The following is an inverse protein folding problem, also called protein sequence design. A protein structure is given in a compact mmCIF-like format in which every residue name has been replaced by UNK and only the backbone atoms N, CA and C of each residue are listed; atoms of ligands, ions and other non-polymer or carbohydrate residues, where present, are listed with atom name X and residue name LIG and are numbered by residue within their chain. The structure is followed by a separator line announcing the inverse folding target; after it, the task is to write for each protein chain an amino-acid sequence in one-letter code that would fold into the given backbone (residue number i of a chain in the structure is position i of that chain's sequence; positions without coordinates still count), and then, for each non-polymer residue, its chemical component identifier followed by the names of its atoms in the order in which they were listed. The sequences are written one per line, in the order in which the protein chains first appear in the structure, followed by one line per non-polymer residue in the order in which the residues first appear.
data_IF_590020408924
#
_entry.id   IF_590020408924
#
_cell.length_a   1.000
_cell.length_b   1.000
_cell.length_c   1.000
_cell.angle_alpha   90.00
_cell.angle_beta   90.00
_cell.angle_gamma   90.00
#
_symmetry.space_group_name_H-M   'P 1'
#
loop_
_entity.id
_entity.type
_entity.pdbx_description
1 polymer ?
#
# COMPACT_ATOMS: atom_id res chain seq x y z
N UNK A 1 -3.54 26.52 -9.01
CA UNK A 1 -3.08 25.48 -7.83
C UNK A 1 -2.42 24.27 -8.56
N UNK A 2 -2.23 23.70 -7.44
CA UNK A 2 -1.68 22.14 -7.79
C UNK A 2 -2.55 21.18 -6.90
N UNK A 3 -2.26 19.66 -7.05
CA UNK A 3 -3.40 18.76 -6.98
C UNK A 3 -2.47 17.56 -7.04
N UNK A 4 -2.23 16.46 -5.13
CA UNK A 4 -1.33 15.26 -5.36
C UNK A 4 -2.27 14.42 -4.64
N UNK A 5 -2.36 13.49 -5.47
CA UNK A 5 -3.13 11.98 -5.13
C UNK A 5 -1.72 11.04 -4.86
N UNK A 6 -2.52 10.62 -3.44
CA UNK A 6 -1.33 9.03 -3.43
C UNK A 6 -1.95 7.95 -2.69
N UNK A 7 -1.26 6.47 -2.64
CA UNK A 7 -1.49 5.54 -1.90
C UNK A 7 -1.83 6.15 -0.53
N UNK A 8 -3.29 5.43 0.40
CA UNK A 8 -2.89 5.70 1.51
C UNK A 8 -2.59 4.97 2.69
N UNK A 9 -2.21 3.41 2.20
CA UNK A 9 -2.16 2.59 3.71
C UNK A 9 -0.59 2.42 4.05
N UNK A 10 0.42 2.74 2.87
CA UNK A 10 1.59 2.74 3.60
C UNK A 10 2.38 3.72 3.19
N UNK A 11 3.65 3.67 3.98
CA UNK A 11 4.33 4.51 3.97
C UNK A 11 5.64 4.68 2.90
N UNK A 12 5.22 4.36 1.49
CA UNK A 12 5.35 4.38 0.28
C UNK A 12 4.98 5.73 -0.27
N UNK A 13 3.45 5.67 -0.39
CA UNK A 13 2.44 6.20 -0.97
C UNK A 13 2.38 7.76 0.03
N UNK A 14 2.80 7.66 1.39
CA UNK A 14 2.61 8.71 2.63
C UNK A 14 4.16 9.37 2.17
N UNK A 15 5.46 8.44 1.99
CA UNK A 15 6.30 9.21 1.74
C UNK A 15 6.29 10.10 0.58
N UNK A 16 5.79 9.39 -0.62
CA UNK A 16 5.85 10.20 -2.05
C UNK A 16 4.97 11.99 -1.53
N UNK A 17 4.21 11.84 -1.44
CA UNK A 17 3.29 12.62 -0.69
C UNK A 17 4.03 13.67 0.40
N UNK A 18 4.79 13.22 1.30
CA UNK A 18 5.77 14.01 1.96
C UNK A 18 6.76 14.42 0.99
N UNK A 19 7.24 14.37 0.59
CA UNK A 19 8.43 14.59 -0.89
C UNK A 19 7.49 15.49 -1.43
N UNK A 20 6.48 15.34 -2.54
CA UNK A 20 5.59 16.19 -2.99
C UNK A 20 5.70 17.42 -1.73
N UNK A 21 5.11 17.78 -0.81
CA UNK A 21 4.73 18.52 0.00
C UNK A 21 5.79 19.14 0.68
N UNK A 22 7.30 18.74 0.64
CA UNK A 22 8.19 19.85 1.20
C UNK A 22 8.70 19.97 -0.37
N UNK A 23 8.95 19.61 -1.52
CA UNK A 23 9.25 20.53 -2.46
C UNK A 23 8.53 21.79 -2.61
N UNK A 24 6.63 21.50 -2.50
CA UNK A 24 6.18 22.65 -2.51
C UNK A 24 6.31 23.72 -1.80
N UNK A 25 6.49 23.66 -0.97
CA UNK A 25 6.79 24.23 1.21
C UNK A 25 8.27 24.63 0.87
N UNK A 26 9.13 24.02 1.36
CA UNK A 26 10.61 24.23 1.61
C UNK A 26 11.45 24.58 -0.01
N UNK A 27 11.30 24.12 -1.30
CA UNK A 27 12.17 24.50 -2.20
C UNK A 27 11.21 25.42 -3.20
N UNK A 28 9.87 24.98 -3.62
CA UNK A 28 9.28 26.48 -4.14
C UNK A 28 8.53 27.67 -3.19
N UNK A 29 9.00 27.17 -2.13
CA UNK A 29 8.25 28.29 -1.08
C UNK A 29 6.73 28.60 -1.07
N UNK A 30 5.82 27.28 -1.63
CA UNK A 30 4.60 28.21 -1.66
C UNK A 30 3.98 27.93 -0.90
N UNK A 31 2.53 28.88 -0.86
CA UNK A 31 1.98 28.77 0.32
C UNK A 31 1.36 27.59 0.49
N UNK A 32 0.71 26.87 1.44
CA UNK A 32 -0.14 25.49 1.70
C UNK A 32 -1.26 25.27 1.19
N UNK A 33 -2.22 26.29 0.07
CA UNK A 33 -2.95 26.83 -0.49
C UNK A 33 -2.64 26.32 -2.16
N UNK A 34 -1.77 26.44 -2.22
CA UNK A 34 -1.32 26.76 -3.86
C UNK A 34 -0.99 24.81 -3.97
N UNK A 35 -1.09 23.69 -3.03
CA UNK A 35 -1.23 22.00 -3.25
C UNK A 35 -2.38 21.49 -2.52
N UNK A 36 -3.19 20.72 -3.28
CA UNK A 36 -3.72 20.28 -2.43
C UNK A 36 -3.62 18.55 -2.33
N UNK A 37 -3.44 18.07 -0.93
CA UNK A 37 -3.26 16.54 -0.94
C UNK A 37 -4.11 15.82 -0.52
N UNK A 38 -4.43 14.52 -1.96
CA UNK A 38 -5.52 13.57 -1.84
C UNK A 38 -4.94 12.42 -1.51
N UNK A 39 -5.65 11.35 -0.21
CA UNK A 39 -5.09 10.19 -0.39
C UNK A 39 -6.12 9.48 -1.14
N UNK A 40 -5.72 8.25 -1.57
CA UNK A 40 -7.01 7.37 -2.08
C UNK A 40 -6.85 5.77 -1.73
N UNK A 41 -7.31 5.20 -2.15
CA UNK A 41 -7.53 3.25 -1.99
C UNK A 41 -7.75 2.90 -3.54
N UNK A 42 -7.25 2.15 -4.03
CA UNK A 42 -7.76 1.41 -5.26
C UNK A 42 -9.41 1.56 -5.53
N UNK A 43 -10.31 1.21 -4.57
CA UNK A 43 -11.86 1.27 -4.73
C UNK A 43 -12.37 2.60 -4.70
N UNK A 44 -11.77 3.73 -4.19
CA UNK A 44 -12.35 5.07 -4.23
C UNK A 44 -11.28 5.88 -5.40
N UNK A 45 -10.29 5.66 -5.88
CA UNK A 45 -8.98 6.75 -6.88
C UNK A 45 -10.08 6.60 -8.19
N UNK A 46 -10.39 5.98 -8.87
CA UNK A 46 -11.60 6.39 -9.89
C UNK A 46 -12.21 7.61 -9.42
N UNK A 47 -13.11 7.46 -8.56
CA UNK A 47 -14.46 8.41 -8.05
C UNK A 47 -13.35 9.87 -7.49
N UNK A 48 -12.34 9.45 -6.88
CA UNK A 48 -11.76 11.02 -6.78
C UNK A 48 -10.86 11.41 -7.94
N UNK A 49 -10.51 10.79 -8.45
CA UNK A 49 -9.51 10.89 -10.10
C UNK A 49 -11.09 12.01 -10.79
N UNK A 50 -11.74 11.71 -10.90
CA UNK A 50 -13.08 11.83 -11.76
C UNK A 50 -14.09 13.53 -11.22
N UNK A 51 -13.47 13.19 -9.42
CA UNK A 51 -14.02 14.87 -9.16
C UNK A 51 -13.05 16.02 -9.50
N UNK A 52 -11.69 15.40 -9.31
CA UNK A 52 -10.74 16.54 -9.63
C UNK A 52 -10.71 16.96 -11.07
N UNK A 53 -10.89 16.05 -11.70
CA UNK A 53 -10.74 16.47 -13.03
C UNK A 53 -12.39 17.17 -13.72
N UNK A 54 -13.24 15.99 -13.47
CA UNK A 54 -14.35 17.47 -13.69
C UNK A 54 -15.22 18.85 -12.97
N UNK A 55 -13.99 18.58 -12.10
CA UNK A 55 -14.25 20.06 -11.33
C UNK A 55 -13.96 21.80 -12.31
N UNK A 56 -14.86 22.51 -12.01
CA UNK A 56 -15.09 23.78 -13.15
C UNK A 56 -13.88 24.36 -12.87
N UNK A 57 -12.89 24.30 -12.66
CA UNK A 57 -11.51 24.92 -11.98
C UNK A 57 -10.62 23.80 -12.17
N UNK A 58 -9.87 23.07 -13.20
CA UNK A 58 -8.67 22.36 -12.74
C UNK A 58 -7.49 23.04 -12.51
N UNK A 59 -7.09 21.41 -11.61
CA UNK A 59 -5.69 21.96 -11.07
C UNK A 59 -4.48 22.65 -12.19
N UNK A 60 -3.52 23.43 -12.05
CA UNK A 60 -2.65 22.89 -13.00
C UNK A 60 -1.97 21.96 -13.14
N UNK A 61 -1.57 21.26 -12.30
CA UNK A 61 -0.86 19.95 -12.30
C UNK A 61 -1.59 19.20 -11.43
N UNK A 62 -1.75 18.09 -12.17
CA UNK A 62 -2.15 16.85 -11.26
C UNK A 62 -1.37 15.95 -11.09
N UNK A 63 -0.35 15.48 -9.74
CA UNK A 63 0.34 14.33 -9.50
C UNK A 63 0.10 13.03 -8.96
N UNK A 64 0.27 12.18 -9.29
CA UNK A 64 -0.43 10.84 -9.17
C UNK A 64 0.53 10.00 -9.03
N UNK A 65 0.50 8.90 -7.66
CA UNK A 65 1.64 8.22 -6.82
C UNK A 65 1.55 7.43 -6.46
N UNK A 66 2.36 6.18 -6.06
CA UNK A 66 2.23 4.67 -6.02
C UNK A 66 0.78 4.37 -6.15
N UNK A 67 0.53 4.19 -7.18
CA UNK A 67 -0.75 3.49 -7.37
C UNK A 67 -0.96 2.85 -8.73
N UNK A 68 -0.64 1.74 -8.96
CA UNK A 68 -0.67 0.77 -9.73
C UNK A 68 -1.82 0.44 -10.71
N UNK A 69 -2.00 0.51 -11.98
CA UNK A 69 -2.99 0.65 -13.18
C UNK A 69 -3.35 -0.41 -13.51
N UNK A 70 -4.39 -1.08 -13.71
CA UNK A 70 -5.08 -1.77 -14.16
C UNK A 70 -6.60 -1.83 -14.91
N UNK A 71 -7.15 -2.75 -15.45
CA UNK A 71 -8.29 -2.91 -16.03
C UNK A 71 -9.32 -2.35 -15.50
N UNK A 72 -9.73 -2.04 -14.25
CA UNK A 72 -10.46 -1.25 -13.41
C UNK A 72 -10.63 0.33 -14.12
N UNK A 73 -9.08 0.38 -14.24
CA UNK A 73 -8.68 2.21 -14.62
C UNK A 73 -8.77 3.27 -15.39
N UNK A 74 -9.19 1.88 -16.99
CA UNK A 74 -9.06 1.91 -18.60
C UNK A 74 -10.07 3.51 -18.82
N UNK A 75 -11.32 3.63 -17.80
CA UNK A 75 -11.86 4.86 -18.27
C UNK A 75 -11.49 6.11 -18.07
N UNK A 76 -10.05 5.95 -17.16
CA UNK A 76 -9.29 7.44 -16.74
C UNK A 76 -8.52 8.05 -17.95
N UNK A 77 -8.47 7.57 -18.80
CA UNK A 77 -7.30 7.76 -20.20
C UNK A 77 -8.83 8.94 -20.73
N UNK A 78 -9.92 8.81 -21.07
CA UNK A 78 -10.55 9.72 -21.67
C UNK A 78 -10.28 11.22 -20.63
N UNK A 79 -10.27 10.71 -19.03
CA UNK A 79 -11.06 12.34 -18.27
C UNK A 79 -9.49 12.71 -18.69
N UNK A 80 -8.62 12.02 -18.76
CA UNK A 80 -6.57 12.51 -18.83
C UNK A 80 -6.47 13.19 -19.89
N UNK A 81 -6.69 12.67 -21.52
CA UNK A 81 -6.50 13.34 -22.59
C UNK A 81 -7.63 14.84 -22.56
N UNK A 82 -8.84 14.69 -22.04
CA UNK A 82 -9.98 15.78 -21.78
C UNK A 82 -9.36 17.02 -20.84
N UNK A 83 -8.69 16.70 -20.15
CA UNK A 83 -8.36 17.37 -18.92
C UNK A 83 -6.76 17.99 -19.43
N UNK A 84 -6.08 17.09 -20.46
CA UNK A 84 -4.92 18.17 -21.00
C UNK A 84 -5.21 19.23 -21.73
N UNK A 85 -6.27 18.51 -22.33
CA UNK A 85 -6.60 19.69 -23.69
C UNK A 85 -7.41 21.00 -22.98
N UNK A 86 -7.74 20.57 -22.07
CA UNK A 86 -7.85 22.34 -21.12
C UNK A 86 -6.79 22.76 -19.82
N UNK A 87 -5.82 22.50 -20.14
CA UNK A 87 -4.31 22.79 -19.53
C UNK A 87 -4.45 22.42 -18.84
N UNK A 88 -4.96 20.77 -18.01
CA UNK A 88 -4.16 20.32 -16.87
C UNK A 88 -2.88 19.48 -17.27
N UNK A 89 -2.11 20.20 -16.26
CA UNK A 89 -0.46 19.21 -16.52
C UNK A 89 -0.91 17.29 -15.77
N UNK A 90 -0.61 16.46 -16.24
CA UNK A 90 -0.87 15.23 -15.48
C UNK A 90 0.33 14.49 -15.46
N UNK A 91 1.22 14.11 -13.79
CA UNK A 91 1.77 13.30 -13.84
C UNK A 91 1.68 12.37 -12.98
N UNK A 92 2.29 10.71 -13.70
CA UNK A 92 2.31 9.77 -12.40
C UNK A 92 3.59 9.22 -12.67
N UNK A 93 3.74 8.95 -11.22
CA UNK A 93 5.04 8.13 -10.42
C UNK A 93 4.63 7.00 -9.87
N UNK A 94 5.49 5.68 -10.81
CA UNK A 94 4.93 4.46 -9.85
C UNK A 94 5.67 3.81 -9.97
N UNK A 95 5.59 2.17 -9.21
CA UNK A 95 7.10 1.15 -9.57
C UNK A 95 6.56 0.09 -9.64
N UNK A 96 4.70 -0.09 -10.00
CA UNK A 96 3.79 -1.91 -9.93
C UNK A 96 3.80 -1.89 -11.20
N UNK A 97 3.63 -3.26 -11.32
CA UNK A 97 4.62 -3.86 -12.53
C UNK A 97 2.64 -3.13 -13.26
N UNK A 98 2.84 -3.07 -14.77
CA UNK A 98 1.97 -2.59 -15.45
C UNK A 98 1.92 -3.76 -17.34
N UNK A 99 0.67 -4.19 -17.53
CA UNK A 99 0.91 -4.44 -19.02
C UNK A 99 0.95 -3.57 -19.87
N UNK A 100 2.03 -3.97 -21.03
CA UNK A 100 2.30 -3.10 -22.36
C UNK A 100 1.13 -2.34 -23.02
N UNK A 101 0.46 -2.67 -22.87
CA UNK A 101 -1.30 -1.91 -23.70
C UNK A 101 -1.44 -0.43 -22.66
N UNK A 102 -1.40 -0.85 -21.11
CA UNK A 102 -1.90 -0.08 -20.61
C UNK A 102 -0.78 1.25 -19.89
N UNK A 103 0.67 0.73 -20.43
CA UNK A 103 1.29 1.83 -19.90
C UNK A 103 1.79 2.75 -21.37
N UNK A 104 1.78 1.86 -22.61
CA UNK A 104 1.67 2.94 -24.13
C UNK A 104 0.56 3.67 -23.81
N UNK A 105 -0.59 3.39 -23.47
CA UNK A 105 -1.85 4.46 -23.36
C UNK A 105 -1.71 5.81 -22.16
N UNK A 106 -0.84 5.25 -21.07
CA UNK A 106 -0.53 6.28 -20.31
C UNK A 106 0.34 6.99 -20.58
N UNK A 107 1.67 6.50 -21.10
CA UNK A 107 2.23 7.38 -21.68
C UNK A 107 1.59 8.37 -22.63
N UNK A 108 0.68 7.92 -23.57
CA UNK A 108 -0.19 9.12 -24.70
C UNK A 108 -0.76 10.04 -23.79
N UNK A 109 -1.60 9.06 -23.11
CA UNK A 109 -2.60 10.36 -22.05
C UNK A 109 -2.20 10.97 -20.84
N UNK A 110 -0.79 11.17 -21.05
CA UNK A 110 -0.37 11.75 -19.53
C UNK A 110 0.88 13.06 -20.23
N UNK A 111 1.23 13.44 -19.74
CA UNK A 111 2.52 14.60 -19.92
C UNK A 111 3.84 14.17 -19.10
N UNK A 112 3.65 13.17 -18.02
CA UNK A 112 4.81 12.65 -17.91
C UNK A 112 4.35 11.20 -16.98
N UNK A 113 4.77 9.92 -17.49
CA UNK A 113 4.84 8.89 -16.33
C UNK A 113 6.03 8.11 -16.70
N UNK A 114 6.27 7.70 -15.16
CA UNK A 114 7.89 7.32 -14.95
C UNK A 114 7.29 6.15 -14.27
N UNK A 115 7.66 4.98 -14.20
CA UNK A 115 7.65 3.61 -13.93
C UNK A 115 8.80 2.97 -13.55
N UNK A 116 9.41 2.28 -12.67
CA UNK A 116 10.73 1.80 -12.26
C UNK A 116 10.38 0.75 -11.11
N UNK A 117 10.98 -0.39 -11.79
CA UNK A 117 10.12 -1.51 -10.92
C UNK A 117 11.27 -1.95 -9.63
N UNK A 118 12.57 -1.16 -9.85
CA UNK A 118 13.53 -1.10 -8.78
C UNK A 118 13.45 -0.29 -7.65
N UNK A 119 12.73 0.80 -7.94
CA UNK A 119 12.62 1.60 -7.09
C UNK A 119 11.43 1.40 -6.58
N UNK A 120 11.07 2.61 -4.97
CA UNK A 120 10.06 2.33 -4.85
C UNK A 120 9.10 3.98 -5.55
N UNK A 121 8.18 4.25 -5.35
CA UNK A 121 7.48 5.55 -5.61
C UNK A 121 7.82 6.92 -4.90
N UNK A 122 8.23 6.86 -3.84
CA UNK A 122 8.89 7.88 -3.21
C UNK A 122 10.71 7.98 -3.53
N UNK A 123 11.16 6.96 -3.65
CA UNK A 123 12.77 6.99 -4.54
C UNK A 123 12.44 7.55 -6.10
N UNK A 124 11.59 7.59 -6.95
CA UNK A 124 11.22 7.95 -8.06
C UNK A 124 10.94 9.43 -8.01
N UNK A 125 10.21 9.85 -7.25
CA UNK A 125 9.37 11.03 -6.67
C UNK A 125 11.04 11.98 -6.18
N UNK A 126 11.69 11.50 -5.62
CA UNK A 126 12.51 12.27 -4.92
C UNK A 126 13.62 12.48 -6.12
N UNK A 127 13.97 11.53 -6.82
CA UNK A 127 14.92 11.39 -7.78
C UNK A 127 14.80 12.70 -8.96
N UNK A 128 13.31 12.67 -8.79
CA UNK A 128 12.46 14.15 -9.75
C UNK A 128 12.66 15.05 -9.30
N UNK A 129 12.11 15.58 -8.33
CA UNK A 129 11.82 16.86 -7.46
C UNK A 129 13.16 17.34 -6.37
N UNK A 130 13.39 16.33 -6.07
CA UNK A 130 14.32 17.08 -4.80
C UNK A 130 15.78 15.65 -4.53
N UNK A 131 16.36 15.46 -5.80
CA UNK A 131 17.92 14.27 -5.67
C UNK A 131 18.22 14.89 -4.90
N UNK A 132 18.88 15.63 -4.52
CA UNK A 132 20.05 16.04 -3.32
C UNK A 132 19.66 16.46 -1.55
N UNK A 133 18.06 16.44 -1.73
CA UNK A 133 17.41 17.46 -0.62
C UNK A 133 17.67 15.44 0.51
N UNK A 134 18.51 16.27 1.31
CA UNK A 134 18.62 14.59 2.32
C UNK A 134 17.80 14.43 2.89
N UNK A 135 16.72 15.03 3.44
CA UNK A 135 15.29 15.05 3.92
C UNK A 135 14.80 14.40 3.39
N UNK A 136 14.68 13.94 1.87
CA UNK A 136 13.81 13.47 0.97
C UNK A 136 14.64 12.13 0.55
N UNK A 137 15.91 12.19 0.26
CA UNK A 137 16.43 11.02 0.20
C UNK A 137 16.04 10.21 1.96
N UNK A 138 16.36 10.48 2.79
CA UNK A 138 15.47 9.96 3.94
C UNK A 138 14.12 9.22 4.37
N UNK A 139 13.22 10.21 3.81
CA UNK A 139 12.32 9.27 3.37
C UNK A 139 12.12 8.45 2.33
N UNK A 140 12.53 8.60 0.95
CA UNK A 140 12.54 7.57 0.25
C UNK A 140 12.93 6.21 0.93
N UNK A 141 14.45 6.53 1.87
CA UNK A 141 14.90 4.91 2.15
C UNK A 141 14.14 4.15 3.41
N UNK A 142 12.90 5.28 3.82
CA UNK A 142 12.05 4.60 4.83
C UNK A 142 11.00 4.06 3.84
N UNK A 143 10.44 4.65 3.07
CA UNK A 143 9.42 3.88 2.02
C UNK A 143 9.96 2.90 0.96
N UNK A 144 11.38 2.71 0.73
CA UNK A 144 11.76 1.68 0.32
C UNK A 144 12.02 0.59 1.44
N UNK A 145 12.07 0.84 2.57
CA UNK A 145 12.39 -0.32 3.74
C UNK A 145 11.24 -1.32 3.62
N UNK A 146 9.89 -0.72 4.04
CA UNK A 146 8.48 -0.86 3.74
C UNK A 146 8.39 -1.27 2.50
N UNK A 147 8.35 -1.39 1.69
CA UNK A 147 7.61 -1.28 0.16
C UNK A 147 8.78 -2.72 -0.31
N UNK A 148 9.96 -2.64 -0.36
CA UNK A 148 10.79 -4.05 -0.70
C UNK A 148 11.41 -4.83 0.62
N UNK A 149 10.58 -4.76 1.78
CA UNK A 149 10.87 -5.54 3.29
C UNK A 149 12.20 -5.38 3.35
N UNK A 150 13.01 -4.61 3.26
CA UNK A 150 15.06 -4.67 3.83
C UNK A 150 14.70 -4.77 5.41
N UNK A 151 14.27 -4.14 6.16
CA UNK A 151 13.73 -4.09 7.76
C UNK A 151 15.22 -3.77 8.29
N UNK A 152 15.82 -2.54 7.50
CA UNK A 152 16.98 -1.88 7.96
C UNK A 152 16.38 -0.56 8.87
N UNK A 153 15.37 0.06 9.27
CA UNK A 153 14.77 1.22 9.75
C UNK A 153 13.66 0.87 10.95
N UNK A 154 14.25 0.50 12.16
CA UNK A 154 12.28 0.41 13.04
C UNK A 154 11.85 1.74 13.03
N UNK A 155 12.48 2.64 12.50
CA UNK A 155 11.67 4.28 12.57
C UNK A 155 10.41 3.61 11.54
N UNK A 156 11.06 3.14 9.94
CA UNK A 156 9.81 3.01 8.99
C UNK A 156 9.07 1.95 9.26
N UNK A 157 9.40 0.63 9.89
CA UNK A 157 8.80 0.04 10.61
C UNK A 157 7.36 0.10 11.64
N UNK A 158 8.17 1.01 12.46
CA UNK A 158 6.73 1.89 13.60
C UNK A 158 5.75 2.69 12.77
N UNK A 159 6.06 3.36 12.09
CA UNK A 159 5.46 4.41 11.07
C UNK A 159 4.35 3.72 10.22
N UNK A 160 4.66 2.40 9.35
CA UNK A 160 3.98 1.31 8.89
C UNK A 160 2.97 0.85 9.51
N UNK A 161 3.20 0.44 11.16
CA UNK A 161 2.64 -0.18 11.97
C UNK A 161 1.31 1.08 12.52
N UNK A 162 1.86 2.10 12.75
CA UNK A 162 1.09 3.20 13.07
C UNK A 162 0.01 3.74 11.77
N UNK A 163 0.23 3.62 10.71
CA UNK A 163 -0.91 3.44 9.36
C UNK A 163 -1.46 2.34 9.82
N UNK A 164 -1.13 0.95 9.71
CA UNK A 164 -2.27 0.65 9.71
C UNK A 164 -2.89 -0.24 11.16
N UNK A 165 -2.46 0.48 12.12
CA UNK A 165 -3.50 0.65 12.93
C UNK A 165 -4.40 1.31 12.88
N UNK A 166 -4.58 2.08 12.25
CA UNK A 166 -4.94 4.00 12.27
C UNK A 166 -6.35 3.24 10.66
N UNK A 167 -5.92 2.38 10.30
CA UNK A 167 -6.78 1.99 9.03
C UNK A 167 -8.34 2.26 9.40
N UNK A 168 -8.92 3.04 8.43
CA UNK A 168 -10.58 3.36 8.51
C UNK A 168 -10.49 4.77 9.02
N UNK A 169 -11.40 5.32 10.04
CA UNK A 169 -11.73 6.22 9.82
C UNK A 169 -10.86 7.57 10.31
N UNK A 170 -9.79 6.66 11.46
CA UNK A 170 -8.71 7.39 12.29
C UNK A 170 -7.64 7.50 11.03
N UNK A 171 -7.20 7.28 10.24
CA UNK A 171 -6.35 7.38 9.28
C UNK A 171 -6.40 8.49 8.74
N UNK A 172 -7.20 9.75 8.36
CA UNK A 172 -7.58 10.56 7.81
C UNK A 172 -6.54 12.16 8.54
N UNK A 173 -6.74 12.11 9.53
CA UNK A 173 -5.84 12.80 10.53
C UNK A 173 -4.39 12.18 11.24
N UNK A 174 -3.96 10.59 10.68
CA UNK A 174 -3.19 9.83 11.47
C UNK A 174 -2.19 10.22 9.92
N UNK A 175 -2.74 10.07 8.70
CA UNK A 175 -1.98 9.98 7.35
C UNK A 175 -1.35 11.45 7.19
N UNK A 176 -2.34 12.41 6.88
CA UNK A 176 -2.10 14.54 7.19
C UNK A 176 -0.59 14.70 8.29
N UNK A 177 -0.48 13.59 9.52
CA UNK A 177 -0.13 14.37 10.63
C UNK A 177 1.48 13.58 9.99
N UNK A 178 1.59 12.18 9.78
CA UNK A 178 2.87 11.42 9.09
C UNK A 178 3.41 12.65 8.01
N UNK A 179 2.72 12.73 7.20
CA UNK A 179 3.09 13.40 5.89
C UNK A 179 3.56 14.90 6.02
N UNK A 180 3.15 15.61 7.16
CA UNK A 180 3.56 17.00 7.75
C UNK A 180 4.66 16.87 8.34
N UNK A 181 4.73 16.20 9.38
CA UNK A 181 6.08 15.59 10.16
C UNK A 181 6.76 15.21 9.27
N UNK A 182 7.02 14.41 8.15
CA UNK A 182 8.03 13.76 7.26
C UNK A 182 8.45 15.06 6.62
N UNK A 183 7.33 15.97 6.11
CA UNK A 183 7.89 17.15 5.03
C UNK A 183 8.64 17.79 5.43
N UNK A 184 8.82 18.05 6.83
CA UNK A 184 9.58 19.07 7.98
C UNK A 184 11.01 18.46 8.81
N UNK A 185 11.10 16.99 8.07
CA UNK A 185 12.00 16.16 8.84
C UNK A 185 12.14 16.24 9.66
N UNK A 186 10.63 15.66 10.60
CA UNK A 186 10.28 15.25 11.95
C UNK A 186 10.07 13.64 11.72
N UNK A 187 10.88 13.01 12.06
CA UNK A 187 10.84 11.64 11.70
C UNK A 187 10.41 11.12 12.98
N UNK A 188 10.50 11.25 14.43
CA UNK A 188 10.18 11.00 15.97
C UNK A 188 9.51 12.28 16.22
N UNK A 189 9.25 12.28 17.49
CA UNK A 189 8.60 13.30 18.47
C UNK A 189 7.78 12.75 19.20
N UNK A 190 6.99 13.46 20.24
CA UNK A 190 5.49 12.97 21.58
C UNK A 190 5.06 12.30 20.56
N UNK A 191 4.21 12.93 19.86
CA UNK A 191 3.07 12.47 19.02
C UNK A 191 3.29 10.62 18.88
N UNK A 192 4.62 10.99 17.74
CA UNK A 192 4.93 9.24 17.20
C UNK A 192 5.22 8.36 18.41
N UNK A 193 6.05 8.89 19.48
CA UNK A 193 6.27 8.15 20.90
C UNK A 193 5.08 7.60 21.23
N UNK A 194 3.92 8.32 21.75
CA UNK A 194 2.21 8.13 21.96
C UNK A 194 1.57 7.37 20.95
N UNK A 195 1.81 7.63 19.70
CA UNK A 195 1.11 6.30 18.83
C UNK A 195 1.40 5.29 18.80
N UNK A 196 2.82 5.24 18.78
CA UNK A 196 3.78 3.89 19.09
C UNK A 196 3.44 2.77 20.04
N UNK A 197 3.13 3.81 21.14
CA UNK A 197 3.13 3.25 22.39
C UNK A 197 1.08 2.15 22.69
N UNK A 198 0.60 3.05 21.67
CA UNK A 198 -0.72 2.74 21.42
C UNK A 198 -1.10 0.98 20.84
N UNK A 199 -0.14 1.19 19.63
CA UNK A 199 -0.25 0.37 18.88
C UNK A 199 0.25 -1.33 19.26
N UNK A 200 1.55 -1.11 20.33
CA UNK A 200 2.37 -2.28 20.43
C UNK A 200 1.38 -2.78 21.83
N UNK A 201 0.76 -1.53 22.56
CA UNK A 201 -0.29 -2.12 23.39
C UNK A 201 -1.78 -2.70 23.34
N UNK A 202 -2.01 -2.54 22.16
CA UNK A 202 -3.38 -2.88 21.42
C UNK A 202 -2.81 -4.46 20.93
N UNK A 203 -1.10 -4.10 19.79
CA UNK A 203 -0.65 -5.51 19.37
C UNK A 203 -0.29 -6.22 20.51
N UNK A 204 -0.05 -6.15 21.31
CA UNK A 204 0.07 -7.40 22.16
C UNK A 204 -1.64 -8.11 23.01
N UNK A 205 -2.50 -7.11 23.39
CA UNK A 205 -3.76 -7.72 23.45
C UNK A 205 -4.27 -8.68 22.30
N UNK A 206 -3.95 -8.26 21.26
CA UNK A 206 -4.51 -8.88 19.82
C UNK A 206 -4.00 -10.36 19.85
N UNK A 207 -2.50 -10.13 20.18
CA UNK A 207 -2.02 -11.26 19.59
C UNK A 207 -2.03 -12.84 20.12
N UNK A 208 -2.76 -12.83 21.20
CA UNK A 208 -3.13 -14.51 22.07
C UNK A 208 -4.11 -15.05 20.97
N UNK A 209 -5.17 -14.05 20.91
CA UNK A 209 -6.71 -14.66 19.92
C UNK A 209 -6.08 -15.54 18.66
N UNK A 210 -5.33 -14.77 17.55
CA UNK A 210 -5.07 -15.03 16.89
C UNK A 210 -4.15 -16.66 16.90
N UNK A 211 -3.26 -16.88 17.47
CA UNK A 211 -2.75 -18.05 17.98
C UNK A 211 -3.43 -19.39 18.66
N UNK A 212 -4.12 -19.23 18.84
CA UNK A 212 -5.32 -19.89 19.69
C UNK A 212 -6.10 -20.49 17.96
N UNK A 213 -6.73 -19.72 17.72
CA UNK A 213 -7.09 -19.67 16.87
C UNK A 213 -6.68 -20.19 15.23
N UNK A 214 -5.40 -20.59 15.59
CA UNK A 214 -4.25 -20.81 14.58
C UNK A 214 -4.64 -22.40 13.70
N UNK A 215 -4.65 -22.30 12.52
CA UNK A 215 -4.62 -24.11 11.91
C UNK A 215 -3.48 -24.08 10.53
N UNK A 216 -2.92 -25.61 11.49
CA UNK A 216 -1.70 -26.02 10.39
C UNK A 216 -2.18 -27.03 9.48
N UNK A 217 -1.99 -26.89 8.22
CA UNK A 217 -2.41 -27.60 7.46
C UNK A 217 -1.27 -27.78 6.18
N UNK A 218 -1.29 -29.22 6.26
CA UNK A 218 -0.65 -30.12 5.63
C UNK A 218 -1.00 -30.05 3.93
N UNK A 219 -0.08 -30.00 3.08
CA UNK A 219 -0.72 -29.77 1.57
C UNK A 219 0.03 -31.03 1.03
N UNK A 220 -0.37 -32.10 0.53
CA UNK A 220 0.93 -32.48 -0.24
C UNK A 220 1.56 -32.59 -1.25
N UNK A 221 2.63 -33.17 -1.58
CA UNK A 221 3.75 -32.92 -2.37
C UNK A 221 4.15 -31.54 -2.27
N UNK A 222 4.35 -30.54 -1.04
CA UNK A 222 4.44 -29.37 -1.20
C UNK A 222 5.18 -29.00 0.07
N UNK A 223 4.27 -29.14 1.21
CA UNK A 223 4.32 -28.75 2.84
C UNK A 223 3.80 -28.23 3.57
N UNK A 224 3.80 -27.83 4.38
CA UNK A 224 2.72 -27.14 5.37
C UNK A 224 2.63 -25.06 5.09
N UNK A 225 1.06 -25.26 4.87
CA UNK A 225 0.27 -23.69 5.04
C UNK A 225 -0.11 -23.79 6.40
N UNK A 226 0.01 -22.57 7.58
CA UNK A 226 -0.66 -22.06 7.88
C UNK A 226 -1.51 -20.75 8.27
N UNK A 227 -2.55 -21.04 8.56
CA UNK A 227 -3.95 -19.63 8.31
C UNK A 227 -4.32 -19.59 9.56
N UNK A 228 -4.28 -18.13 10.33
CA UNK A 228 -5.21 -17.92 11.05
C UNK A 228 -5.96 -16.29 11.00
N UNK A 229 -6.71 -15.65 12.00
CA UNK A 229 -7.41 -14.66 11.65
C UNK A 229 -7.57 -13.73 13.33
N UNK A 230 -7.69 -12.59 13.18
CA UNK A 230 -7.53 -11.59 14.09
C UNK A 230 -8.09 -10.62 13.83
N UNK A 231 -8.17 -9.44 14.85
CA UNK A 231 -8.25 -7.91 14.91
C UNK A 231 -6.89 -7.13 14.60
N UNK A 232 -5.39 -7.70 13.94
CA UNK A 232 -4.81 -7.32 13.89
C UNK A 232 -4.24 -7.15 12.01
N UNK A 233 -3.15 -6.12 11.27
CA UNK A 233 -3.17 -6.41 10.39
C UNK A 233 -2.41 -7.58 9.97
N UNK A 234 -2.73 -8.19 8.75
CA UNK A 234 -2.59 -8.92 8.55
C UNK A 234 -1.49 -9.78 7.82
N UNK A 235 -0.49 -8.09 7.67
CA UNK A 235 1.02 -8.70 7.46
C UNK A 235 1.64 -8.46 8.77
N UNK A 236 0.92 -8.05 9.69
CA UNK A 236 1.40 -8.69 11.13
C UNK A 236 0.98 -9.93 11.85
N UNK A 237 0.17 -10.34 11.48
CA UNK A 237 -0.63 -11.79 11.67
C UNK A 237 0.62 -12.70 11.08
N UNK A 238 0.98 -12.54 9.41
CA UNK A 238 1.61 -13.30 9.14
C UNK A 238 2.84 -13.72 9.85
N UNK A 239 3.57 -12.42 10.41
CA UNK A 239 4.81 -12.64 11.02
C UNK A 239 4.77 -13.12 12.03
N UNK A 240 3.69 -13.03 12.93
CA UNK A 240 3.20 -14.08 14.57
C UNK A 240 3.35 -15.08 13.87
N UNK A 241 2.68 -15.60 12.73
CA UNK A 241 2.54 -16.83 12.41
C UNK A 241 3.73 -17.72 12.25
N UNK A 242 4.46 -16.89 11.28
CA UNK A 242 6.01 -17.33 11.05
C UNK A 242 7.18 -17.48 12.25
N UNK A 243 6.73 -16.97 13.13
CA UNK A 243 7.66 -16.76 14.52
C UNK A 243 6.97 -17.94 15.22
N UNK A 244 6.00 -18.53 15.23
CA UNK A 244 5.44 -19.40 15.88
C UNK A 244 5.69 -20.76 14.86
N UNK A 245 5.00 -21.08 13.96
CA UNK A 245 5.56 -22.38 12.73
C UNK A 245 6.41 -22.19 11.65
N UNK A 246 7.71 -21.98 12.33
CA UNK A 246 9.04 -21.77 11.17
C UNK A 246 8.70 -22.82 10.12
N UNK A 247 8.09 -23.87 10.31
CA UNK A 247 7.91 -25.08 9.52
C UNK A 247 7.14 -25.20 7.86
N UNK A 248 6.39 -23.51 8.45
CA UNK A 248 5.51 -23.72 7.26
C UNK A 248 5.72 -23.12 6.11
N UNK A 249 5.41 -23.46 4.67
CA UNK A 249 5.91 -22.32 4.03
C UNK A 249 5.30 -21.50 3.56
N UNK A 250 3.59 -21.04 3.74
CA UNK A 250 2.98 -20.16 3.10
C UNK A 250 2.62 -19.75 4.96
N UNK A 251 2.43 -18.77 4.65
CA UNK A 251 1.59 -17.85 6.06
C UNK A 251 0.09 -16.70 5.51
N UNK A 252 -0.80 -16.83 6.22
CA UNK A 252 -2.75 -16.48 5.46
C UNK A 252 -2.52 -15.62 6.78
N UNK A 253 -2.69 -14.62 7.12
CA UNK A 253 -3.47 -13.68 8.05
C UNK A 253 -4.87 -13.01 7.50
N UNK A 254 -5.83 -13.55 8.55
CA UNK A 254 -7.09 -12.60 7.74
C UNK A 254 -7.19 -11.49 8.95
N UNK A 255 -7.15 -10.43 8.32
CA UNK A 255 -7.77 -9.12 9.09
C UNK A 255 -9.26 -9.37 9.24
N UNK A 256 -9.63 -9.77 10.54
CA UNK A 256 -10.98 -9.34 10.47
C UNK A 256 -11.73 -8.07 10.97
N UNK A 257 -10.92 -6.89 11.20
CA UNK A 257 -11.32 -5.42 11.06
C UNK A 257 -12.00 -4.97 9.52
N UNK A 258 -11.75 -5.48 8.44
CA UNK A 258 -11.44 -5.25 6.77
C UNK A 258 -11.88 -6.19 6.05
N UNK A 259 -12.25 -7.14 6.46
CA UNK A 259 -12.03 -8.79 5.84
C UNK A 259 -11.08 -9.03 4.47
N UNK A 260 -9.60 -8.86 5.07
CA UNK A 260 -8.72 -8.63 4.69
C UNK A 260 -7.51 -10.05 4.26
N UNK A 261 -7.73 -10.74 3.34
CA UNK A 261 -6.44 -11.74 3.71
C UNK A 261 -5.36 -11.66 3.07
N UNK A 262 -4.23 -11.62 3.78
CA UNK A 262 -2.75 -11.28 3.51
C UNK A 262 -1.94 -12.59 3.75
N UNK A 263 -1.07 -12.98 1.97
CA UNK A 263 -0.27 -14.45 2.06
C UNK A 263 1.21 -13.71 2.41
N UNK A 264 1.81 -14.62 2.47
CA UNK A 264 3.10 -14.71 2.65
C UNK A 264 3.63 -15.82 2.33
N UNK A 265 4.78 -15.67 1.36
CA UNK A 265 5.39 -17.02 0.93
C UNK A 265 6.80 -16.78 0.19
N UNK A 266 8.12 -17.71 0.78
CA UNK A 266 9.07 -17.58 -0.16
C UNK A 266 9.13 -18.73 -1.44
N UNK A 267 8.06 -20.00 -1.04
CA UNK A 267 7.97 -20.98 -2.10
C UNK A 267 6.45 -20.77 -3.28
N UNK A 268 6.21 -19.67 -3.11
CA UNK A 268 4.55 -20.01 -4.19
C UNK A 268 4.56 -18.22 -4.99
N UNK A 269 4.14 -17.53 -5.98
CA UNK A 269 3.83 -16.72 -6.04
C UNK A 269 2.80 -16.09 -5.90
N UNK A 270 2.88 -15.26 -4.65
CA UNK A 270 2.11 -14.94 -3.88
C UNK A 270 0.91 -14.03 -4.90
N UNK A 271 1.38 -13.13 -5.02
CA UNK A 271 0.78 -12.07 -6.48
C UNK A 271 0.05 -12.88 -7.72
N UNK A 272 0.66 -14.13 -7.92
CA UNK A 272 -0.48 -14.52 -9.05
C UNK A 272 -1.70 -15.38 -7.97
N UNK A 273 -1.22 -16.18 -7.06
CA UNK A 273 -2.59 -16.36 -6.53
C UNK A 273 -3.55 -15.58 -5.78
N UNK A 274 -2.72 -14.66 -5.28
CA UNK A 274 -4.00 -13.38 -5.40
C UNK A 274 -4.76 -12.66 -5.78
N UNK A 275 -4.00 -12.76 -7.06
CA UNK A 275 -4.68 -12.35 -8.68
C UNK A 275 -5.90 -13.37 -9.19
N UNK A 276 -5.72 -14.39 -8.48
CA UNK A 276 -6.84 -15.46 -8.82
C UNK A 276 -8.17 -15.19 -7.97
N UNK A 277 -8.12 -14.72 -6.99
CA UNK A 277 -8.96 -13.55 -6.25
C UNK A 277 -9.55 -12.32 -6.41
N UNK A 278 -9.13 -11.97 -7.33
CA UNK A 278 -9.16 -10.26 -8.00
C UNK A 278 -8.24 -9.46 -6.53
N UNK A 279 -7.52 -9.91 -6.12
CA UNK A 279 -6.24 -9.44 -5.29
C UNK A 279 -5.03 -9.08 -6.36
N UNK A 280 -3.94 -8.78 -5.71
CA UNK A 280 -3.04 -8.18 -5.87
C UNK A 280 -1.65 -8.09 -4.67
N UNK A 281 -0.07 -7.50 -5.23
CA UNK A 281 1.00 -7.40 -4.53
C UNK A 281 2.09 -8.04 -5.38
N UNK A 282 3.07 -8.34 -4.28
CA UNK A 282 4.23 -8.61 -4.63
C UNK A 282 4.63 -10.32 -4.99
N UNK A 283 5.78 -10.80 -5.14
CA UNK A 283 5.92 -11.89 -5.39
C UNK A 283 5.97 -13.06 -4.41
N UNK A 284 6.41 -12.47 -3.50
CA UNK A 284 6.51 -13.03 -2.02
C UNK A 284 5.65 -12.27 -1.15
N UNK A 285 4.86 -11.62 -1.12
CA UNK A 285 3.61 -11.48 -0.42
C UNK A 285 2.50 -10.90 -1.35
N UNK A 286 1.40 -10.44 -1.04
CA UNK A 286 0.23 -9.83 -1.67
C UNK A 286 -1.15 -10.38 -0.79
N UNK A 287 -2.12 -9.45 -1.25
CA UNK A 287 -3.56 -9.68 -0.39
C UNK A 287 -4.92 -9.63 -1.47
N UNK A 288 -5.92 -9.96 -0.95
CA UNK A 288 -6.91 -10.27 -1.55
C UNK A 288 -8.15 -10.00 -0.39
N UNK A 289 -9.72 -10.08 -1.05
CA UNK A 289 -10.73 -10.31 -0.25
C UNK A 289 -11.52 -11.63 -0.42
N UNK A 290 -11.86 -12.17 0.23
CA UNK A 290 -12.65 -12.95 -0.09
C UNK A 290 -13.99 -12.90 0.49
N UNK A 291 -14.93 -13.44 0.04
CA UNK A 291 -16.61 -12.96 1.08
C UNK A 291 -16.56 -13.98 1.88
N UNK A 292 -16.65 -15.19 1.76
CA UNK A 292 -16.97 -16.48 2.50
C UNK A 292 -15.66 -17.06 2.65
N UNK A 293 -15.46 -16.27 4.09
CA UNK A 293 -14.12 -16.90 4.65
C UNK A 293 -14.59 -17.81 5.62
N UNK A 294 -15.74 -17.52 6.74
CA UNK A 294 -16.33 -18.34 7.51
C UNK A 294 -17.73 -19.27 7.83
N UNK A 295 -17.66 -19.98 7.83
CA UNK A 295 -19.47 -21.21 7.75
C UNK A 295 -19.93 -20.68 9.40
N UNK A 296 -18.90 -20.47 10.05
CA UNK A 296 -19.77 -20.14 11.66
C UNK A 296 -18.35 -18.99 11.87
N UNK A 297 -19.18 -18.86 13.68
CA UNK A 297 -17.91 -18.08 14.38
C UNK A 297 -16.84 -19.06 14.25
N UNK A 298 -15.67 -18.79 14.38
CA UNK A 298 -13.89 -18.79 14.23
C UNK A 298 -13.74 -20.58 13.70
N UNK A 299 -14.49 -20.40 12.72
CA UNK A 299 -14.38 -21.94 11.83
C UNK A 299 -13.91 -21.40 9.96
N UNK A 300 -12.86 -21.06 9.66
CA UNK A 300 -12.50 -21.02 8.38
C UNK A 300 -13.41 -22.09 7.39
N UNK A 301 -13.82 -21.51 6.34
CA UNK A 301 -14.93 -22.13 5.44
C UNK A 301 -13.93 -23.45 4.59
N UNK A 302 -14.09 -24.91 5.13
CA UNK A 302 -13.25 -25.75 3.94
C UNK A 302 -13.48 -25.45 2.60
N UNK A 303 -14.46 -24.96 2.22
CA UNK A 303 -14.32 -24.68 0.53
C UNK A 303 -12.88 -23.56 0.73
N UNK A 304 -12.87 -22.80 0.98
CA UNK A 304 -11.57 -21.66 0.75
C UNK A 304 -10.66 -22.45 1.66
N UNK A 305 -10.34 -23.08 2.32
CA UNK A 305 -9.25 -23.95 2.52
C UNK A 305 -9.17 -24.62 1.22
N UNK A 306 -9.94 -24.95 0.42
CA UNK A 306 -9.77 -25.99 -0.70
C UNK A 306 -9.23 -25.22 -1.61
N UNK A 307 -9.90 -24.26 -2.04
CA UNK A 307 -9.36 -23.61 -3.00
C UNK A 307 -7.93 -23.11 -2.88
N UNK A 308 -7.64 -22.51 -1.99
CA UNK A 308 -6.06 -22.22 -1.60
C UNK A 308 -5.15 -22.98 -1.55
N UNK A 309 -5.74 -24.24 -1.41
CA UNK A 309 -4.52 -25.44 -1.27
C UNK A 309 -4.38 -25.20 -2.71
N UNK A 310 -5.12 -25.93 -3.50
CA UNK A 310 -5.24 -26.16 -5.44
C UNK A 310 -4.24 -25.22 -6.26
N UNK A 311 -4.81 -23.65 -5.38
CA UNK A 311 -4.02 -22.70 -6.23
C UNK A 311 -1.77 -22.16 -5.59
N UNK A 312 -1.94 -23.02 -4.32
CA UNK A 312 -0.86 -22.61 -3.49
C UNK A 312 -0.49 -23.94 -5.02
N UNK A 313 -0.62 -25.36 -5.17
CA UNK A 313 -0.40 -26.09 -5.56
C UNK A 313 0.43 -25.70 -7.66
N UNK A 314 -0.66 -24.86 -8.00
CA UNK A 314 -0.59 -24.57 -8.87
C UNK A 314 0.39 -23.34 -9.15
N UNK A 315 0.76 -22.55 -8.09
CA UNK A 315 1.68 -21.13 -8.56
C UNK A 315 2.79 -21.22 -7.43
N UNK A 316 3.26 -22.67 -7.06
CA UNK A 316 4.49 -22.77 -7.07
C UNK A 316 5.69 -22.84 -7.93
N UNK A 317 6.81 -22.07 -6.60
CA UNK A 317 7.90 -21.46 -7.27
C UNK A 317 9.46 -22.60 -7.29
#
# INVERSE_FOLDING_TARGET
MNVSITHELDLDGLGSQAIIQRYYTHYLKKNKSELILHYSHYTNFIDKIKIILEAKILPERLIISDMGFNDDFKELYSFFKKSRERGCKIFWFDHHIIDINHENELKRSLDLYLNDLNLCAAEIIKDYYLPEDLIAIKIAKFSRDIDFHTKKYNIASNLQSIIAYNRGYELDEVKKRIVYLMSNGIFENDWYTEQLRIVKNWEERQSDFPLKHTQLIKIEGFGKLVISFGKIGGGRLCTLLKENYPVAKVFIGIDLRFNEITLRSDYINCRELARSFYGGGHKDRAGFRYEKIFMQENKIDQIFIRKIKDKILLYRT
#
